data_IF_244138653820
#
_entry.id   IF_244138653820
#
_cell.length_a   1.000
_cell.length_b   1.000
_cell.length_c   1.000
_cell.angle_alpha   90.00
_cell.angle_beta   90.00
_cell.angle_gamma   90.00
#
_symmetry.space_group_name_H-M   'P 1'
#
loop_
_entity.id
_entity.type
_entity.pdbx_description
1 polymer ?
#
# COMPACT_ATOMS: atom_id res chain seq x y z
N UNK A 1 -6.98 -8.35 -11.31
CA UNK A 1 -6.35 -7.40 -10.68
C UNK A 1 -5.83 -6.39 -10.96
N UNK A 2 -5.92 -4.85 -10.74
CA UNK A 2 -5.22 -3.94 -11.45
C UNK A 2 -4.40 -3.39 -10.32
N UNK A 3 -2.97 -3.04 -10.33
CA UNK A 3 -2.56 -2.48 -9.20
C UNK A 3 -1.48 -1.78 -9.84
N UNK A 4 -1.75 -0.18 -9.52
CA UNK A 4 -1.02 0.82 -10.09
C UNK A 4 0.02 2.04 -8.74
N UNK A 5 1.18 1.77 -8.94
CA UNK A 5 2.14 1.74 -7.63
C UNK A 5 3.04 3.02 -8.77
N UNK A 6 2.63 4.30 -8.04
CA UNK A 6 3.27 5.62 -8.17
C UNK A 6 4.05 6.60 -6.86
N UNK A 7 4.83 6.84 -7.34
CA UNK A 7 5.90 7.69 -6.28
C UNK A 7 5.23 8.19 -5.12
N UNK A 8 3.99 8.91 -5.07
CA UNK A 8 3.34 9.42 -4.18
C UNK A 8 1.79 8.65 -3.73
N UNK A 9 1.78 7.81 -4.60
CA UNK A 9 0.36 7.08 -4.49
C UNK A 9 0.12 5.57 -4.90
N UNK A 10 -0.42 4.93 -4.25
CA UNK A 10 -0.76 3.80 -4.37
C UNK A 10 -2.70 3.31 -4.46
N UNK A 11 -2.64 2.79 -5.79
CA UNK A 11 -3.97 2.55 -5.75
C UNK A 11 -4.16 1.07 -6.68
N UNK A 12 -5.32 0.46 -6.43
CA UNK A 12 -5.70 -1.17 -6.74
C UNK A 12 -6.79 -1.12 -6.89
N UNK A 13 -7.42 -2.09 -7.94
CA UNK A 13 -8.79 -2.57 -8.13
C UNK A 13 -8.79 -3.97 -8.24
N UNK A 14 -9.75 -4.76 -8.15
CA UNK A 14 -10.27 -6.09 -8.71
C UNK A 14 -11.15 -6.69 -8.08
N UNK A 15 -11.76 -7.87 -8.73
CA UNK A 15 -13.15 -8.38 -8.05
C UNK A 15 -12.34 -9.92 -7.51
N UNK A 16 -12.83 -10.29 -6.52
CA UNK A 16 -12.39 -11.58 -5.50
C UNK A 16 -13.73 -12.30 -5.48
N UNK A 17 -14.09 -13.62 -5.67
CA UNK A 17 -14.86 -14.39 -5.14
C UNK A 17 -16.54 -13.65 -5.26
N UNK A 18 -16.54 -13.09 -6.54
CA UNK A 18 -17.62 -11.76 -6.84
C UNK A 18 -17.73 -10.59 -6.25
N UNK A 19 -16.63 -10.15 -5.23
CA UNK A 19 -17.12 -8.80 -4.46
C UNK A 19 -15.89 -8.12 -5.65
N UNK A 20 -16.01 -7.04 -5.04
CA UNK A 20 -15.40 -5.82 -6.03
C UNK A 20 -14.48 -4.90 -4.81
N UNK A 21 -13.17 -4.82 -5.30
CA UNK A 21 -12.57 -4.17 -3.77
C UNK A 21 -11.68 -3.01 -5.12
N UNK A 22 -11.35 -2.22 -4.72
CA UNK A 22 -11.30 -0.96 -4.84
C UNK A 22 -10.38 0.42 -3.60
N UNK A 23 -9.47 0.95 -3.65
CA UNK A 23 -8.66 1.45 -3.00
C UNK A 23 -7.41 2.39 -3.67
N UNK A 24 -7.66 4.04 -2.68
CA UNK A 24 -6.65 4.30 -2.97
C UNK A 24 -5.45 4.99 -1.74
N UNK A 25 -4.21 5.37 -1.85
CA UNK A 25 -3.87 5.28 -0.25
C UNK A 25 -2.41 6.50 -1.28
N UNK A 26 -2.76 7.67 -0.57
CA UNK A 26 -1.51 8.69 -1.06
C UNK A 26 -0.59 8.36 0.33
N UNK A 27 0.32 7.62 -0.66
CA UNK A 27 1.88 8.06 0.74
C UNK A 27 2.08 9.16 1.34
N UNK A 28 2.52 9.05 2.75
CA UNK A 28 2.91 10.22 3.26
C UNK A 28 4.15 11.03 2.72
N UNK A 29 5.22 10.26 2.31
CA UNK A 29 6.35 11.11 1.77
C UNK A 29 6.72 10.17 0.05
N UNK A 30 7.43 10.78 -0.37
CA UNK A 30 7.82 10.11 -1.98
C UNK A 30 8.16 8.70 -1.94
N UNK A 31 8.30 7.30 -2.87
CA UNK A 31 9.13 6.55 -3.12
C UNK A 31 9.89 6.23 -3.92
N UNK A 32 10.79 5.76 -4.68
CA UNK A 32 11.44 4.61 -5.31
C UNK A 32 10.64 4.07 -5.79
N UNK A 33 9.65 4.54 -7.29
CA UNK A 33 8.95 3.32 -8.10
C UNK A 33 9.36 1.97 -7.99
N UNK A 34 10.99 2.04 -8.99
CA UNK A 34 11.51 1.38 -9.81
C UNK A 34 12.22 0.51 -8.47
N UNK A 35 12.78 0.46 -7.77
CA UNK A 35 13.26 -0.23 -6.54
C UNK A 35 12.13 -0.80 -5.14
N UNK A 36 11.32 -0.46 -5.63
CA UNK A 36 9.65 -0.80 -5.14
C UNK A 36 9.57 -2.30 -6.04
N UNK A 37 8.43 -3.23 -4.78
CA UNK A 37 8.33 -4.17 -5.88
C UNK A 37 6.75 -4.66 -5.16
N UNK A 38 6.09 -5.47 -5.83
CA UNK A 38 4.56 -6.01 -5.21
C UNK A 38 4.43 -7.61 -5.75
N UNK A 39 4.14 -8.70 -4.89
CA UNK A 39 3.44 -9.84 -5.05
C UNK A 39 2.21 -9.70 -4.58
N UNK A 40 1.66 -10.87 -5.55
CA UNK A 40 -0.21 -11.15 -5.51
C UNK A 40 -0.28 -12.46 -5.23
N UNK A 41 0.76 -13.45 -4.68
CA UNK A 41 0.61 -14.81 -4.54
C UNK A 41 -0.47 -15.39 -3.65
N UNK A 42 -0.75 -14.54 -2.41
CA UNK A 42 -1.93 -15.29 -1.24
C UNK A 42 -2.42 -13.94 -0.52
N UNK A 43 -1.79 -12.97 -0.59
CA UNK A 43 -2.16 -11.60 -0.01
C UNK A 43 -1.30 -10.58 -0.91
N UNK A 44 -2.01 -9.37 -0.99
CA UNK A 44 -1.31 -8.42 -1.58
C UNK A 44 -0.06 -7.57 -1.11
N UNK A 45 0.98 -7.98 -1.17
CA UNK A 45 1.93 -7.46 -0.42
C UNK A 45 3.20 -6.29 -0.96
N UNK A 46 3.20 -4.59 -0.49
CA UNK A 46 3.77 -3.91 -1.22
C UNK A 46 5.29 -3.54 -0.27
N UNK A 47 6.56 -4.04 -1.37
CA UNK A 47 7.91 -3.89 -0.73
C UNK A 47 8.17 -2.33 -1.30
N UNK A 48 7.70 -1.36 -0.30
CA UNK A 48 7.59 0.09 -0.55
C UNK A 48 9.62 0.55 -0.76
N UNK A 49 10.18 1.09 -1.62
CA UNK A 49 11.66 1.80 -0.76
C UNK A 49 10.64 3.19 -1.06
N UNK A 50 11.34 3.63 0.30
CA UNK A 50 11.62 5.32 0.54
C UNK A 50 12.33 6.04 -0.31
N UNK A 51 11.95 6.87 -0.61
CA UNK A 51 12.94 7.95 -1.36
C UNK A 51 14.47 8.38 -0.67
N UNK A 52 14.01 9.06 0.40
CA UNK A 52 14.22 9.83 1.48
C UNK A 52 14.71 8.91 2.92
N UNK A 53 15.59 8.84 3.61
CA UNK A 53 16.29 7.99 4.81
C UNK A 53 15.85 8.45 6.04
N UNK A 54 15.00 9.42 5.79
CA UNK A 54 13.36 10.02 7.11
C UNK A 54 12.76 8.96 7.56
N UNK A 55 12.38 8.83 8.69
CA UNK A 55 11.39 8.55 9.20
C UNK A 55 9.80 8.92 8.93
N UNK A 56 9.02 7.60 8.72
CA UNK A 56 7.55 7.67 8.62
C UNK A 56 6.59 7.56 9.69
N UNK A 57 6.57 8.66 10.15
CA UNK A 57 5.47 8.79 11.59
C UNK A 57 3.80 7.89 11.20
N UNK A 58 3.59 8.13 9.56
CA UNK A 58 2.75 7.38 9.40
C UNK A 58 2.78 6.77 7.65
N UNK A 59 2.50 6.02 6.84
CA UNK A 59 2.25 5.26 5.73
C UNK A 59 1.63 6.42 4.61
N UNK A 60 0.21 6.76 5.34
CA UNK A 60 -0.03 7.80 4.12
C UNK A 60 -0.50 9.67 4.82
N UNK A 61 -0.78 10.34 3.78
CA UNK A 61 -0.98 11.48 4.35
C UNK A 61 -2.47 11.65 4.72
N UNK A 62 -2.75 12.26 5.55
CA UNK A 62 -4.05 12.64 5.96
C UNK A 62 -4.49 11.71 7.17
N UNK A 63 -6.04 11.70 7.48
CA UNK A 63 -6.17 10.56 8.66
C UNK A 63 -5.74 9.12 8.79
N UNK A 64 -6.38 8.73 9.73
CA UNK A 64 -6.08 7.38 10.19
C UNK A 64 -7.30 6.66 9.48
N UNK A 65 -6.85 5.41 8.52
CA UNK A 65 -8.02 4.69 7.37
C UNK A 65 -7.96 3.68 8.27
N UNK A 66 -9.25 3.68 8.09
CA UNK A 66 -9.63 2.40 9.67
C UNK A 66 -9.53 0.63 9.20
N UNK A 67 -8.73 0.46 7.66
CA UNK A 67 -8.79 -0.84 6.92
C UNK A 67 -7.31 -0.39 7.00
N UNK A 68 -5.93 0.55 7.71
CA UNK A 68 -4.85 0.19 7.77
C UNK A 68 -4.53 0.08 8.41
N UNK A 69 -3.92 -1.32 9.06
CA UNK A 69 -3.19 -1.52 10.61
C UNK A 69 -2.16 -1.49 10.39
N UNK A 70 -1.32 -1.19 11.27
CA UNK A 70 0.37 -0.90 11.41
C UNK A 70 0.80 -2.67 12.05
N UNK A 71 1.74 -3.09 11.43
CA UNK A 71 2.50 -4.17 11.90
C UNK A 71 4.14 -4.13 12.27
N UNK A 72 4.05 -4.67 13.72
CA UNK A 72 5.75 -4.62 13.94
C UNK A 72 6.98 -5.21 13.55
N UNK A 73 6.90 -5.35 11.92
CA UNK A 73 8.34 -5.49 11.06
C UNK A 73 7.74 -5.76 9.77
N UNK A 74 6.96 -5.52 9.44
CA UNK A 74 6.66 -5.64 7.70
C UNK A 74 5.07 -4.67 7.37
N UNK A 75 5.07 -3.62 7.11
CA UNK A 75 3.83 -2.99 6.49
C UNK A 75 3.01 -4.04 5.74
N UNK A 76 2.49 -4.41 6.19
CA UNK A 76 1.06 -5.38 5.63
C UNK A 76 -0.34 -5.04 5.82
N UNK A 77 -0.18 -4.76 4.70
CA UNK A 77 -1.89 -3.82 4.40
C UNK A 77 -2.95 -5.56 4.66
N UNK A 78 -3.85 -5.16 5.01
CA UNK A 78 -4.59 -5.92 5.88
C UNK A 78 -6.09 -5.60 4.87
N UNK A 79 -6.58 -6.30 4.15
CA UNK A 79 -8.08 -6.46 3.61
C UNK A 79 -9.04 -7.21 4.75
N UNK A 80 -9.42 -6.66 5.73
CA UNK A 80 -10.68 -7.75 6.64
C UNK A 80 -11.88 -7.47 5.82
N UNK A 81 -12.19 -8.62 5.70
CA UNK A 81 -13.37 -9.44 5.27
C UNK A 81 -14.64 -8.58 6.39
#
# INVERSE_FOLDING_TARGET
>A
MKVNLESTKLSMSGKVNGNSYEFSLDFFAPIKREESKFTTKRLVEFYLKKEDDGEWTSLQKGGKLPWVKARPSVARVFFGG
#
